data_IF_032867784191
#
_entry.id   IF_032867784191
#
_cell.length_a   1.000
_cell.length_b   1.000
_cell.length_c   1.000
_cell.angle_alpha   90.00
_cell.angle_beta   90.00
_cell.angle_gamma   90.00
#
_symmetry.space_group_name_H-M   'P 1'
#
loop_
_entity.id
_entity.type
_entity.pdbx_description
1 polymer ?
#
# COMPACT_ATOMS: atom_id res chain seq x y z
N UNK A 1 22.39 -5.64 43.53
CA UNK A 1 21.22 -4.93 43.17
C UNK A 1 21.13 -4.23 41.93
N UNK A 2 21.24 -4.80 40.38
CA UNK A 2 20.06 -4.83 40.21
C UNK A 2 19.31 -3.37 40.40
N UNK A 3 18.75 -2.84 39.15
CA UNK A 3 18.76 -2.80 37.82
C UNK A 3 19.24 -1.83 36.76
N UNK A 4 19.35 -2.95 35.36
CA UNK A 4 19.70 -2.02 34.41
C UNK A 4 18.67 -1.37 33.76
N UNK A 5 18.68 -0.26 33.04
CA UNK A 5 17.50 0.30 32.08
C UNK A 5 17.94 -0.27 30.32
N UNK A 6 17.76 -1.25 30.12
CA UNK A 6 17.40 -2.16 28.95
C UNK A 6 16.67 -1.14 28.18
N UNK A 7 17.03 0.47 26.95
CA UNK A 7 16.39 0.83 26.68
C UNK A 7 16.06 0.06 24.77
N UNK A 8 15.01 -0.70 24.99
CA UNK A 8 14.81 -1.02 23.48
C UNK A 8 14.51 0.06 22.78
N UNK A 9 15.36 0.25 22.08
CA UNK A 9 15.29 1.07 20.90
C UNK A 9 14.70 0.23 19.25
N UNK A 10 13.42 0.56 19.51
CA UNK A 10 12.65 0.12 18.02
C UNK A 10 12.65 1.06 17.00
N UNK A 11 14.28 1.66 16.34
CA UNK A 11 14.14 2.25 15.65
C UNK A 11 13.46 1.49 13.99
N UNK A 12 12.68 2.83 14.36
CA UNK A 12 11.00 2.49 13.26
C UNK A 12 12.11 3.15 12.22
N UNK A 13 12.61 2.57 10.97
CA UNK A 13 12.99 3.40 10.24
C UNK A 13 12.01 4.41 9.62
N UNK A 14 12.25 5.61 9.60
CA UNK A 14 11.65 7.00 9.24
C UNK A 14 12.25 7.27 7.86
N UNK A 15 11.52 6.62 7.05
CA UNK A 15 11.86 6.55 5.80
C UNK A 15 12.09 8.37 5.43
N UNK A 16 13.39 8.72 5.26
CA UNK A 16 13.66 10.37 4.84
C UNK A 16 13.21 10.56 3.78
N UNK A 17 12.70 11.12 2.77
CA UNK A 17 11.81 11.26 1.92
C UNK A 17 13.21 11.12 0.95
N UNK A 18 13.14 10.38 -0.47
CA UNK A 18 13.83 9.51 -0.94
C UNK A 18 15.08 10.78 -1.35
N UNK A 19 16.11 10.09 -0.80
CA UNK A 19 17.71 10.09 -1.06
C UNK A 19 18.03 8.96 -1.97
N UNK A 20 18.67 9.03 -3.27
CA UNK A 20 19.05 8.02 -4.20
C UNK A 20 20.47 7.97 -3.73
N UNK A 21 21.37 8.71 -3.25
CA UNK A 21 22.86 8.62 -3.23
C UNK A 21 23.32 8.02 -2.03
N UNK A 22 22.19 8.00 -0.91
CA UNK A 22 23.15 7.55 0.19
C UNK A 22 22.46 5.69 0.60
N UNK A 23 21.42 5.35 0.01
CA UNK A 23 20.75 3.95 0.25
C UNK A 23 21.90 2.50 -0.48
N UNK A 24 22.84 2.55 -1.07
CA UNK A 24 23.26 1.63 -1.67
C UNK A 24 23.40 0.12 -1.05
N UNK A 25 23.49 0.16 0.66
CA UNK A 25 23.86 -1.00 1.13
C UNK A 25 23.16 -1.34 2.02
N UNK A 26 21.66 -1.52 2.59
CA UNK A 26 20.83 -2.35 3.48
C UNK A 26 19.44 -3.04 2.72
N UNK A 27 19.21 -2.32 1.72
CA UNK A 27 17.94 -3.34 1.39
C UNK A 27 17.18 -2.64 -0.03
N UNK A 28 18.45 -2.98 -0.77
CA UNK A 28 18.07 -3.83 -2.23
C UNK A 28 17.06 -4.90 -2.60
N UNK A 29 16.15 -4.27 -3.35
CA UNK A 29 15.29 -5.70 -3.92
C UNK A 29 15.87 -7.03 -4.44
N UNK A 30 16.96 -6.72 -4.76
CA UNK A 30 18.43 -7.60 -5.41
C UNK A 30 18.53 -8.29 -4.06
N UNK A 31 19.33 -7.85 -3.07
CA UNK A 31 19.89 -8.80 -2.13
C UNK A 31 18.35 -9.47 -0.71
N UNK A 32 17.05 -9.13 -1.33
CA UNK A 32 15.69 -9.75 -0.41
C UNK A 32 15.83 -10.74 -1.37
N UNK A 33 15.31 -11.14 -2.65
CA UNK A 33 14.92 -12.10 -3.70
C UNK A 33 16.14 -12.82 -4.51
N UNK A 34 17.13 -12.39 -3.92
CA UNK A 34 18.43 -13.75 -5.03
C UNK A 34 18.40 -14.97 -4.31
N UNK A 35 17.93 -15.08 -3.21
CA UNK A 35 17.56 -16.22 -2.89
C UNK A 35 15.83 -17.24 -2.89
N UNK A 36 15.35 -16.33 -3.88
CA UNK A 36 13.77 -16.67 -4.23
C UNK A 36 14.22 -17.18 -5.30
N UNK A 37 13.69 -18.64 -5.50
CA UNK A 37 14.27 -19.78 -6.45
C UNK A 37 12.77 -19.69 -7.31
N UNK A 38 11.83 -20.15 -6.39
CA UNK A 38 10.40 -20.30 -6.73
C UNK A 38 9.33 -19.44 -6.18
N UNK A 39 8.38 -19.47 -6.76
CA UNK A 39 7.26 -18.76 -6.28
C UNK A 39 6.17 -19.85 -5.43
N UNK A 40 6.05 -19.52 -4.02
CA UNK A 40 5.31 -20.21 -3.14
C UNK A 40 3.70 -20.26 -3.78
N UNK A 41 2.63 -20.99 -3.95
CA UNK A 41 1.32 -20.70 -3.95
C UNK A 41 0.92 -20.29 -2.57
N UNK A 42 1.04 -19.33 -2.35
CA UNK A 42 0.86 -18.58 -0.83
C UNK A 42 0.25 -17.51 -0.60
N UNK A 43 -0.89 -17.18 0.10
CA UNK A 43 -1.31 -15.53 0.72
C UNK A 43 -1.11 -15.39 1.87
N UNK A 44 -0.29 -14.03 2.20
CA UNK A 44 0.43 -13.87 2.99
C UNK A 44 -0.75 -12.62 3.66
N UNK A 45 -1.74 -13.74 4.49
CA UNK A 45 -2.73 -12.92 5.25
C UNK A 45 -2.24 -12.11 6.48
N UNK A 46 -2.79 -11.17 7.03
CA UNK A 46 -2.75 -10.50 8.05
C UNK A 46 -1.43 -10.24 8.68
N UNK A 47 -0.29 -10.32 7.70
CA UNK A 47 1.01 -9.67 7.96
C UNK A 47 1.49 -8.60 8.16
N UNK A 48 0.44 -7.69 8.40
CA UNK A 48 1.01 -6.31 9.08
C UNK A 48 0.82 -6.59 10.85
N UNK A 49 0.36 -7.71 11.39
CA UNK A 49 0.69 -8.32 12.37
C UNK A 49 2.26 -8.37 12.41
N UNK A 50 2.91 -8.38 11.68
CA UNK A 50 4.65 -8.57 11.71
C UNK A 50 5.60 -7.17 11.69
N UNK A 51 6.66 -7.13 12.16
CA UNK A 51 7.81 -5.94 12.06
C UNK A 51 7.93 -5.43 10.84
N UNK A 52 8.20 -6.14 9.70
CA UNK A 52 8.05 -5.81 8.31
C UNK A 52 7.29 -6.20 6.97
N UNK A 53 5.81 -6.22 7.71
CA UNK A 53 4.89 -7.48 6.82
C UNK A 53 5.70 -7.75 5.36
N UNK A 54 5.21 -6.78 4.43
CA UNK A 54 5.67 -7.28 3.10
C UNK A 54 7.07 -7.97 2.74
N UNK A 55 8.05 -7.20 3.37
CA UNK A 55 9.45 -7.71 3.19
C UNK A 55 9.50 -9.67 3.83
N UNK A 56 8.98 -9.72 4.91
CA UNK A 56 9.13 -11.02 5.03
C UNK A 56 8.28 -12.09 4.30
N UNK A 57 7.43 -11.89 3.63
CA UNK A 57 6.73 -12.42 2.73
C UNK A 57 7.06 -12.37 1.36
N UNK A 58 7.92 -11.53 1.09
CA UNK A 58 8.93 -11.21 -0.46
C UNK A 58 9.83 -12.30 -0.40
N UNK A 59 10.71 -12.10 1.30
CA UNK A 59 11.52 -12.73 1.15
C UNK A 59 11.49 -14.50 1.26
N UNK A 60 10.28 -14.73 1.86
CA UNK A 60 9.84 -16.09 1.68
C UNK A 60 9.20 -16.75 0.36
N UNK A 61 9.08 -15.84 -1.05
CA UNK A 61 8.33 -16.11 -2.04
C UNK A 61 7.34 -15.90 -2.04
N UNK A 62 6.70 -15.37 -0.98
CA UNK A 62 4.85 -15.43 -1.12
C UNK A 62 4.67 -14.10 -2.40
N UNK A 63 4.05 -14.59 -2.92
CA UNK A 63 3.60 -13.39 -4.61
C UNK A 63 1.96 -12.70 -3.89
N UNK A 64 1.51 -13.07 -2.74
CA UNK A 64 -0.01 -12.31 -2.46
C UNK A 64 -0.20 -11.52 -1.15
N UNK A 65 -0.43 -10.98 -1.05
CA UNK A 65 -0.94 -10.07 0.75
C UNK A 65 -1.63 -9.94 0.67
N UNK A 66 -1.91 -9.51 2.13
CA UNK A 66 -3.49 -8.93 2.26
C UNK A 66 -3.11 -7.69 3.19
N UNK A 67 -3.93 -6.49 2.79
CA UNK A 67 -4.31 -5.29 3.95
C UNK A 67 -5.61 -5.15 4.28
N UNK A 68 -6.28 -5.45 5.62
CA UNK A 68 -7.36 -5.05 6.24
C UNK A 68 -7.53 -3.29 6.48
N UNK A 69 -8.25 -2.74 5.54
CA UNK A 69 -8.19 -1.21 5.41
C UNK A 69 -9.10 -0.72 6.34
N UNK A 70 -9.18 0.62 6.54
CA UNK A 70 -10.07 0.87 7.57
C UNK A 70 -9.96 2.76 6.76
N UNK A 71 -10.60 3.42 6.31
CA UNK A 71 -10.68 4.67 6.15
C UNK A 71 -11.08 5.57 7.20
N UNK A 72 -10.11 5.98 7.52
CA UNK A 72 -10.43 7.13 8.57
C UNK A 72 -10.19 8.98 7.78
N UNK A 73 -10.75 10.22 8.82
CA UNK A 73 -10.22 10.88 8.49
C UNK A 73 -9.54 11.78 10.05
N UNK A 74 -8.04 12.08 9.43
CA UNK A 74 -7.86 12.81 10.26
C UNK A 74 -8.21 13.91 11.03
N UNK A 75 -8.79 14.99 10.09
CA UNK A 75 -9.46 16.14 10.61
C UNK A 75 -10.56 16.36 11.83
N UNK A 76 -11.12 14.88 11.74
CA UNK A 76 -12.25 14.47 12.76
C UNK A 76 -11.48 13.78 14.03
N UNK A 77 -10.10 13.61 14.03
CA UNK A 77 -9.51 13.15 14.81
C UNK A 77 -8.66 14.23 15.77
N UNK A 78 -8.92 15.36 15.31
CA UNK A 78 -8.21 16.64 16.08
C UNK A 78 -9.52 16.92 16.84
N UNK A 79 -9.29 17.22 18.40
CA UNK A 79 -10.24 17.90 19.18
C UNK A 79 -10.56 18.78 19.15
N UNK A 80 -9.88 20.15 18.48
CA UNK A 80 -10.44 21.14 18.25
C UNK A 80 -11.15 21.61 17.27
N UNK A 81 -11.60 20.57 16.41
CA UNK A 81 -12.22 21.17 15.13
C UNK A 81 -13.42 20.78 14.68
N UNK A 82 -14.23 20.24 15.60
CA UNK A 82 -15.86 19.91 15.90
C UNK A 82 -15.99 21.77 16.72
N UNK A 83 -15.37 21.63 18.09
CA UNK A 83 -15.58 22.65 18.66
C UNK A 83 -15.23 24.17 18.31
N UNK A 84 -14.40 24.28 17.64
CA UNK A 84 -14.42 26.22 16.82
C UNK A 84 -14.96 25.98 15.73
N UNK A 85 -16.05 24.97 14.83
CA UNK A 85 -16.76 24.96 13.80
C UNK A 85 -18.07 25.52 14.52
N UNK A 86 -18.79 24.79 15.95
CA UNK A 86 -20.27 24.90 16.97
C UNK A 86 -19.55 26.62 16.93
N UNK A 87 -18.65 26.99 17.63
CA UNK A 87 -18.93 28.45 18.03
C UNK A 87 -18.42 29.79 17.16
N UNK A 88 -17.99 28.66 15.59
CA UNK A 88 -18.24 29.96 14.43
C UNK A 88 -19.04 30.17 14.00
N UNK A 89 -20.25 29.39 14.43
CA UNK A 89 -21.64 29.20 13.63
C UNK A 89 -21.98 29.01 12.18
N UNK A 90 -20.31 28.38 11.54
CA UNK A 90 -20.87 28.26 10.28
C UNK A 90 -20.80 26.66 10.24
N UNK A 91 -21.53 25.94 9.09
CA UNK A 91 -22.59 24.86 8.79
C UNK A 91 -20.61 23.95 8.97
N UNK A 92 -20.64 22.55 9.76
CA UNK A 92 -19.49 22.28 9.39
C UNK A 92 -19.17 21.92 7.49
N UNK A 93 -17.72 22.03 7.59
CA UNK A 93 -17.61 22.28 5.81
C UNK A 93 -18.13 20.87 5.45
N UNK A 94 -18.73 21.00 4.63
CA UNK A 94 -19.13 19.75 3.32
C UNK A 94 -17.95 19.94 2.55
N UNK A 95 -16.66 19.04 3.37
CA UNK A 95 -15.35 18.61 2.66
C UNK A 95 -15.48 18.38 1.10
N UNK A 96 -15.91 18.69 0.49
CA UNK A 96 -15.81 18.58 -1.15
C UNK A 96 -14.60 17.95 -1.63
N UNK A 97 -13.38 18.00 -0.89
CA UNK A 97 -12.32 17.48 -2.13
C UNK A 97 -12.11 16.28 -0.80
N UNK A 98 -12.58 14.99 -2.02
CA UNK A 98 -12.06 13.81 -1.49
C UNK A 98 -10.22 13.67 -1.19
N UNK A 99 -9.60 13.12 -0.52
CA UNK A 99 -8.27 12.85 0.40
C UNK A 99 -7.57 14.30 0.44
N UNK A 100 -8.07 15.24 1.17
CA UNK A 100 -7.46 16.21 1.98
C UNK A 100 -7.63 15.98 3.02
N UNK A 101 -6.62 15.01 4.00
CA UNK A 101 -6.80 14.56 5.64
C UNK A 101 -7.43 13.32 5.85
N UNK A 102 -8.08 12.64 4.36
CA UNK A 102 -8.03 11.23 4.78
C UNK A 102 -6.91 10.03 4.50
N UNK A 103 -6.95 8.91 5.39
CA UNK A 103 -6.20 8.01 5.33
C UNK A 103 -6.52 6.43 5.14
N UNK A 104 -5.44 5.29 5.04
CA UNK A 104 -6.11 4.33 4.79
C UNK A 104 -5.40 3.54 5.68
N UNK A 105 -5.63 3.04 7.03
CA UNK A 105 -5.23 2.84 7.92
C UNK A 105 -5.25 1.04 8.09
N UNK A 106 -4.13 -0.20 8.33
CA UNK A 106 -3.80 -1.00 8.35
C UNK A 106 -3.93 -1.99 9.71
N UNK A 107 -4.70 -2.78 9.78
CA UNK A 107 -4.98 -3.19 10.94
C UNK A 107 -6.52 -4.35 10.98
N UNK A 108 -6.51 -5.33 12.02
CA UNK A 108 -7.32 -6.29 12.18
C UNK A 108 -8.56 -5.95 12.52
N UNK A 109 -8.30 -4.76 13.65
CA UNK A 109 -9.65 -4.00 14.39
C UNK A 109 -9.16 -2.56 14.56
N UNK A 110 -10.78 -1.75 14.23
CA UNK A 110 -10.82 -0.70 14.47
C UNK A 110 -9.97 0.31 15.68
N UNK A 111 -10.38 -0.28 16.88
CA UNK A 111 -9.28 0.11 18.05
C UNK A 111 -7.97 -0.24 18.03
N UNK A 112 -7.28 -0.89 17.32
CA UNK A 112 -5.48 -1.27 16.90
C UNK A 112 -5.21 -0.18 16.42
N UNK A 113 -5.63 0.37 15.61
CA UNK A 113 -5.05 1.33 13.91
C UNK A 113 -3.96 2.06 14.97
N UNK A 114 -3.01 1.78 14.14
CA UNK A 114 -1.79 2.74 14.63
C UNK A 114 -1.58 3.42 13.33
N UNK A 115 -1.29 5.25 14.19
CA UNK A 115 -1.01 6.13 13.24
C UNK A 115 -0.15 6.45 12.23
N UNK A 116 1.15 5.09 12.12
CA UNK A 116 2.12 4.27 11.63
C UNK A 116 2.09 3.86 10.72
N UNK A 117 1.06 2.72 10.67
CA UNK A 117 0.68 1.67 10.02
C UNK A 117 -0.62 1.64 8.86
N UNK A 118 -0.39 2.60 8.03
CA UNK A 118 -1.05 2.68 6.70
C UNK A 118 -0.77 1.95 5.62
N UNK A 119 -1.67 1.73 4.30
CA UNK A 119 -1.56 0.92 3.00
C UNK A 119 -0.37 1.68 2.60
N UNK A 120 0.32 2.66 2.73
CA UNK A 120 1.47 3.38 1.96
C UNK A 120 2.46 2.63 3.12
N UNK A 121 2.63 3.02 4.27
CA UNK A 121 4.04 2.70 5.13
C UNK A 121 4.18 1.27 5.26
N UNK A 122 3.17 0.57 4.92
CA UNK A 122 3.36 -1.28 5.09
C UNK A 122 3.22 -1.78 3.76
N UNK A 123 2.71 -1.26 2.62
CA UNK A 123 2.74 -1.77 1.50
C UNK A 123 3.22 -1.16 0.23
N UNK A 124 2.42 0.27 -0.10
CA UNK A 124 2.29 0.59 -1.47
C UNK A 124 4.01 1.55 -1.51
N UNK A 125 4.65 1.75 -0.62
CA UNK A 125 5.71 2.84 -0.86
C UNK A 125 6.62 1.84 -1.17
N UNK A 126 6.55 0.22 -0.32
CA UNK A 126 7.93 -0.72 -0.61
C UNK A 126 7.65 -1.48 -1.65
N UNK A 127 6.04 -1.55 -2.26
CA UNK A 127 6.14 -2.00 -3.74
C UNK A 127 6.31 -0.99 -4.53
N UNK A 128 6.19 0.25 -4.80
CA UNK A 128 6.74 1.38 -5.28
C UNK A 128 8.06 1.07 -5.85
N UNK A 129 8.57 0.80 -4.50
CA UNK A 129 10.40 1.36 -4.43
C UNK A 129 11.00 -0.13 -5.28
N UNK A 130 10.25 -1.20 -4.81
CA UNK A 130 10.29 -2.26 -5.77
C UNK A 130 10.80 -2.52 -6.63
N UNK A 131 9.27 -1.79 -7.42
CA UNK A 131 9.41 -1.55 -8.76
C UNK A 131 9.99 -0.45 -9.16
N UNK A 132 10.01 0.33 -9.16
CA UNK A 132 11.48 1.32 -9.52
C UNK A 132 12.62 0.62 -9.85
N UNK A 133 13.31 0.10 -8.85
CA UNK A 133 14.58 -0.66 -8.46
C UNK A 133 14.70 -1.27 -9.25
N UNK A 134 13.58 -2.11 -9.80
CA UNK A 134 13.67 -3.24 -10.97
C UNK A 134 13.63 -2.81 -12.19
N UNK A 135 12.80 -1.89 -12.47
CA UNK A 135 13.12 -0.92 -13.67
C UNK A 135 13.51 0.19 -13.79
N UNK A 136 14.81 0.51 -13.21
CA UNK A 136 15.90 1.99 -13.53
C UNK A 136 16.16 1.85 -15.22
N UNK A 137 16.59 0.75 -15.72
CA UNK A 137 17.23 1.30 -17.03
C UNK A 137 16.26 1.78 -18.29
N UNK A 138 15.38 1.34 -18.08
CA UNK A 138 14.35 1.44 -19.09
C UNK A 138 14.16 -0.14 -19.69
N UNK A 139 12.59 -0.58 -19.93
CA UNK A 139 12.69 -1.96 -20.54
C UNK A 139 13.36 -2.09 -21.51
N UNK A 140 14.49 -2.98 -22.01
CA UNK A 140 14.49 -3.63 -23.09
C UNK A 140 13.36 -5.23 -23.02
N UNK A 141 12.85 -5.02 -22.66
CA UNK A 141 11.99 -5.98 -22.59
C UNK A 141 10.08 -5.50 -22.86
N UNK A 142 9.47 -6.25 -23.26
CA UNK A 142 7.96 -5.87 -23.79
C UNK A 142 7.36 -5.65 -22.76
N UNK A 143 7.43 -6.31 -21.46
CA UNK A 143 6.69 -5.87 -20.13
C UNK A 143 7.77 -5.53 -19.08
N UNK A 144 7.08 -4.74 -18.36
CA UNK A 144 7.84 -4.15 -16.69
C UNK A 144 7.72 -5.35 -15.85
N UNK A 145 9.37 -5.28 -15.28
CA UNK A 145 9.82 -6.49 -14.44
C UNK A 145 8.92 -6.14 -12.60
N UNK A 146 8.64 -7.76 -12.72
CA UNK A 146 8.07 -7.92 -11.05
C UNK A 146 8.88 -7.42 -10.19
N UNK A 147 8.71 -7.97 -8.96
CA UNK A 147 10.00 -7.90 -7.51
C UNK A 147 10.75 -8.88 -7.54
N UNK A 148 10.57 -9.97 -8.22
CA UNK A 148 11.77 -11.18 -8.70
C UNK A 148 12.40 -11.03 -8.99
N UNK A 149 14.15 -10.78 -8.60
CA UNK A 149 15.12 -10.94 -9.42
C UNK A 149 15.30 -12.32 -10.36
N UNK A 150 15.05 -13.69 -10.06
CA UNK A 150 15.29 -14.70 -10.96
C UNK A 150 14.09 -15.05 -11.86
N UNK A 151 12.84 -14.28 -11.25
CA UNK A 151 10.95 -14.49 -12.04
C UNK A 151 11.31 -12.84 -12.20
N UNK A 152 11.38 -12.41 -13.16
CA UNK A 152 11.39 -11.01 -13.08
C UNK A 152 9.69 -10.94 -14.46
N UNK A 153 9.24 -11.86 -14.28
CA UNK A 153 8.19 -12.21 -15.09
C UNK A 153 6.73 -12.34 -14.37
N UNK A 154 6.74 -12.43 -12.86
CA UNK A 154 5.67 -12.99 -11.74
C UNK A 154 5.64 -11.56 -11.53
N UNK A 155 3.47 -11.38 -11.30
CA UNK A 155 3.24 -10.62 -10.83
C UNK A 155 2.98 -10.96 -9.66
N UNK A 156 2.91 -9.72 -8.29
CA UNK A 156 2.19 -9.67 -7.09
C UNK A 156 1.20 -9.27 -7.01
N UNK A 157 0.03 -9.77 -5.80
CA UNK A 157 -1.36 -9.33 -5.56
C UNK A 157 -1.39 -9.28 -4.19
N UNK A 158 -1.61 -7.66 -4.83
CA UNK A 158 -2.26 -6.87 -3.08
C UNK A 158 -3.42 -6.92 -3.30
N UNK A 159 -3.97 -8.10 -1.91
CA UNK A 159 -5.51 -7.68 -2.03
C UNK A 159 -5.82 -6.76 -0.85
N UNK A 160 -6.76 -5.80 -0.71
CA UNK A 160 -7.01 -4.86 -0.05
C UNK A 160 -8.40 -5.34 0.33
N UNK A 161 -8.38 -5.46 1.50
CA UNK A 161 -9.89 -5.52 2.40
C UNK A 161 -10.57 -4.48 3.07
N UNK A 162 -11.83 -3.98 2.43
CA UNK A 162 -11.97 -3.09 2.92
C UNK A 162 -13.23 -3.20 4.36
N UNK A 163 -12.84 -2.88 5.57
CA UNK A 163 -13.32 -3.10 6.44
C UNK A 163 -14.51 -1.62 6.98
N UNK A 164 -14.38 -0.62 5.85
CA UNK A 164 -15.62 0.39 6.09
C UNK A 164 -15.87 1.16 4.58
N UNK A 165 -16.44 1.80 4.87
CA UNK A 165 -17.80 1.98 3.39
C UNK A 165 -17.04 2.35 2.17
N UNK A 166 -17.67 1.40 1.40
CA UNK A 166 -16.78 0.74 0.05
C UNK A 166 -16.38 2.20 -0.73
N UNK A 167 -17.38 2.97 -0.98
CA UNK A 167 -16.91 4.12 -2.16
C UNK A 167 -16.22 5.20 -2.16
N UNK A 168 -16.14 5.81 -0.71
CA UNK A 168 -15.27 6.70 -0.35
C UNK A 168 -14.01 5.90 0.02
N UNK A 169 -13.33 4.73 0.36
CA UNK A 169 -12.65 3.86 0.55
C UNK A 169 -11.40 3.80 -0.50
N UNK A 170 -12.39 3.43 -1.72
CA UNK A 170 -11.99 2.69 -2.92
C UNK A 170 -11.41 4.59 -3.21
N UNK A 171 -12.37 5.62 -3.69
CA UNK A 171 -11.99 6.65 -3.48
C UNK A 171 -10.30 7.42 -3.88
N UNK A 172 -9.83 6.95 -1.83
CA UNK A 172 -8.71 7.24 -1.40
C UNK A 172 -7.63 6.10 -2.01
N UNK A 173 -8.35 4.85 -2.07
CA UNK A 173 -7.50 4.11 -2.90
C UNK A 173 -7.12 4.43 -3.90
N UNK A 174 -7.93 4.90 -5.27
CA UNK A 174 -7.17 4.99 -6.15
C UNK A 174 -6.32 6.01 -6.71
N UNK A 175 -6.56 6.97 -5.60
CA UNK A 175 -5.32 8.23 -5.56
C UNK A 175 -4.00 7.85 -4.94
N UNK A 176 -4.63 6.98 -4.14
CA UNK A 176 -2.85 6.41 -3.82
C UNK A 176 -2.68 5.40 -4.99
N UNK A 177 -3.24 4.67 -5.80
CA UNK A 177 -2.85 3.89 -6.77
C UNK A 177 -2.28 4.62 -8.17
N UNK A 178 -2.69 6.40 -8.34
CA UNK A 178 -2.47 6.89 -9.24
C UNK A 178 -0.52 6.96 -9.79
N UNK A 179 0.13 6.87 -8.72
CA UNK A 179 1.44 6.68 -9.31
C UNK A 179 1.66 5.38 -9.55
N UNK A 180 1.61 3.89 -9.53
CA UNK A 180 1.30 2.71 -10.32
C UNK A 180 1.44 3.08 -11.46
N UNK A 181 -0.60 3.59 -11.80
CA UNK A 181 -1.14 3.94 -13.23
C UNK A 181 -0.04 5.00 -13.84
N UNK A 182 0.59 5.55 -13.33
CA UNK A 182 1.59 6.46 -14.22
C UNK A 182 2.51 5.76 -14.34
N UNK A 183 3.21 4.81 -14.01
CA UNK A 183 4.44 3.80 -14.31
C UNK A 183 4.04 2.65 -14.83
N UNK A 184 2.89 2.60 -15.42
CA UNK A 184 2.32 1.39 -16.27
C UNK A 184 2.36 0.29 -15.47
N UNK A 185 2.60 0.14 -13.96
CA UNK A 185 2.97 -1.42 -13.32
C UNK A 185 1.69 -2.07 -12.67
N UNK A 186 0.49 -1.45 -13.15
CA UNK A 186 -0.54 -2.21 -12.74
C UNK A 186 -0.93 -3.09 -13.84
N UNK A 187 -1.78 -4.48 -13.13
CA UNK A 187 -2.34 -5.20 -14.32
C UNK A 187 -4.14 -4.34 -14.54
N UNK A 188 -4.35 -4.39 -15.95
CA UNK A 188 -6.12 -3.90 -15.79
C UNK A 188 -6.27 -4.32 -17.28
N UNK A 189 -8.03 -4.20 -17.14
CA UNK A 189 -8.83 -5.06 -18.48
C UNK A 189 -8.83 -3.29 -19.04
N UNK A 190 -8.22 -4.07 -20.29
CA UNK A 190 -8.85 -3.25 -21.43
C UNK A 190 -10.02 -3.29 -22.41
N UNK A 191 -11.42 -2.97 -22.06
CA UNK A 191 -12.53 -2.51 -22.84
C UNK A 191 -12.42 -2.22 -24.27
N UNK A 192 -11.62 -1.82 -24.76
CA UNK A 192 -11.03 -1.60 -26.11
C UNK A 192 -10.58 -3.11 -27.17
N UNK A 193 -10.08 -3.61 -26.38
CA UNK A 193 -9.34 -4.72 -26.89
C UNK A 193 -9.92 -6.47 -26.08
N UNK A 194 -10.79 -5.78 -25.48
CA UNK A 194 -11.85 -7.01 -24.62
C UNK A 194 -10.38 -8.06 -24.08
N UNK A 195 -8.99 -7.55 -23.18
CA UNK A 195 -8.22 -8.20 -22.87
C UNK A 195 -7.78 -7.28 -21.43
N UNK A 196 -7.56 -8.28 -20.80
CA UNK A 196 -6.51 -8.42 -19.43
C UNK A 196 -5.44 -8.37 -19.76
N UNK A 197 -4.33 -7.14 -19.59
CA UNK A 197 -3.40 -6.94 -19.80
C UNK A 197 -2.80 -6.45 -18.44
N UNK A 198 -1.66 -7.65 -17.93
CA UNK A 198 -0.67 -8.24 -16.73
C UNK A 198 0.06 -7.51 -17.14
N UNK A 199 0.57 -6.52 -15.11
CA UNK A 199 1.51 -5.36 -15.07
C UNK A 199 2.16 -6.44 -13.55
N UNK A 200 3.31 -5.87 -13.20
CA UNK A 200 3.56 -6.12 -12.63
C UNK A 200 3.05 -6.81 -10.69
N UNK A 201 1.90 -5.89 -10.88
CA UNK A 201 1.01 -5.76 -9.83
C UNK A 201 -0.27 -5.50 -9.59
N UNK A 202 -0.95 -6.83 -9.70
CA UNK A 202 -2.80 -6.90 -9.84
C UNK A 202 -3.10 -6.39 -8.28
N UNK A 203 -3.99 -4.83 -7.77
CA UNK A 203 -4.48 -5.01 -6.83
C UNK A 203 -6.01 -5.88 -7.21
N UNK A 204 -6.47 -6.27 -6.03
CA UNK A 204 -7.74 -7.14 -5.50
C UNK A 204 -8.47 -6.34 -4.47
N UNK A 205 -9.43 -5.31 -4.63
CA UNK A 205 -10.64 -5.41 -3.65
C UNK A 205 -11.66 -6.21 -2.96
N UNK A 206 -11.62 -6.47 -1.73
CA UNK A 206 -12.34 -7.18 -0.66
C UNK A 206 -13.57 -6.40 0.38
N UNK A 207 -13.77 -7.45 0.77
CA UNK A 207 -14.71 -6.80 1.84
C UNK A 207 -16.02 -5.96 1.61
N UNK A 208 -15.99 -5.10 2.30
CA UNK A 208 -16.93 -3.62 1.69
C UNK A 208 -16.74 -3.67 0.20
N UNK A 209 -16.98 -3.98 -0.92
CA UNK A 209 -16.44 -3.59 -2.23
C UNK A 209 -17.37 -2.82 -3.00
N UNK A 210 -17.05 -1.78 -3.57
CA UNK A 210 -17.93 -1.00 -4.34
C UNK A 210 -18.92 -1.70 -5.18
N UNK A 211 -19.77 -0.88 -5.57
CA UNK A 211 -21.15 -1.54 -6.64
C UNK A 211 -20.68 -1.58 -7.50
N UNK A 212 -20.82 -2.37 -8.38
CA UNK A 212 -20.33 -1.75 -10.38
C UNK A 212 -20.69 -0.96 -10.74
N UNK A 213 -22.29 -0.08 -10.54
CA UNK A 213 -22.39 0.98 -11.00
C UNK A 213 -21.72 2.24 -10.76
N UNK A 214 -21.32 2.18 -9.83
CA UNK A 214 -19.95 2.94 -8.82
C UNK A 214 -18.84 2.88 -9.81
N UNK A 215 -18.14 1.51 -10.24
CA UNK A 215 -16.84 1.34 -10.66
C UNK A 215 -16.88 2.19 -12.52
N UNK A 216 -18.10 1.52 -13.05
CA UNK A 216 -18.48 2.01 -14.28
C UNK A 216 -18.51 3.94 -14.47
N UNK A 217 -19.41 4.62 -13.24
CA UNK A 217 -19.19 5.72 -13.63
C UNK A 217 -18.39 6.68 -13.82
N UNK A 218 -17.16 6.13 -13.38
CA UNK A 218 -15.76 6.71 -13.16
C UNK A 218 -14.54 6.14 -14.00
N UNK A 219 -15.13 4.81 -15.58
CA UNK A 219 -14.04 4.75 -16.19
C UNK A 219 -14.22 5.84 -17.40
#
# INVERSE_FOLDING_TARGET
MNFGHLSLLFKVPIFPSYDPVSHENFYSVRKITRYVKDILPIHSHNDYTRSIPLFYAVKNGCKSFEADVWLRDERRSRPDSDYVALLSGKPPAVHTSLGDGQELYVGHHSTNLNKYETLDSLYLDHLMYMLDEMNVDGNDTERQRGIYVNLPQETVFLVVDFKTHANPTFGVLREKLQRFITKGYLSYYDFTSDTFVEGPLTVIISGFTPSTDFLEYRA
#
